data_IF_833253610662
#
_entry.id   IF_833253610662
#
_cell.length_a   1.000
_cell.length_b   1.000
_cell.length_c   1.000
_cell.angle_alpha   90.00
_cell.angle_beta   90.00
_cell.angle_gamma   90.00
#
_symmetry.space_group_name_H-M   'P 1'
#
loop_
_entity.id
_entity.type
_entity.pdbx_description
1 polymer ?
#
# COMPACT_ATOMS: atom_id res chain seq x y z
N UNK A 1 -15.49 -8.59 -2.81
CA UNK A 1 -14.40 -8.22 -2.14
C UNK A 1 -14.78 -6.55 -2.36
N UNK A 2 -14.80 -5.64 -0.97
CA UNK A 2 -15.16 -4.40 -1.01
C UNK A 2 -14.35 -2.68 -1.06
N UNK A 3 -13.19 -3.79 -1.08
CA UNK A 3 -11.88 -2.47 -1.11
C UNK A 3 -10.78 -3.10 -0.52
N UNK A 4 -9.42 -2.35 -1.04
CA UNK A 4 -8.23 -3.11 -0.21
C UNK A 4 -7.36 -1.60 0.44
N UNK A 5 -7.55 -2.10 1.80
CA UNK A 5 -6.55 -0.96 2.19
C UNK A 5 -4.55 -1.73 2.47
N UNK A 6 -3.98 -1.61 2.09
CA UNK A 6 -2.37 -1.60 2.33
C UNK A 6 -2.25 -0.62 3.28
N UNK A 7 -0.82 -1.34 3.91
CA UNK A 7 -0.12 -0.56 4.81
C UNK A 7 1.26 -0.73 4.61
N UNK A 8 2.09 0.52 4.32
CA UNK A 8 3.24 0.21 4.04
C UNK A 8 3.65 -0.98 3.25
N UNK A 9 3.01 -1.36 2.13
CA UNK A 9 3.66 -2.73 1.25
C UNK A 9 4.21 -2.59 0.55
N UNK A 10 4.87 -3.53 0.49
CA UNK A 10 5.77 -3.98 -0.75
C UNK A 10 5.27 -3.99 -1.49
N UNK A 11 5.49 -3.55 -2.70
CA UNK A 11 4.88 -2.97 -3.96
C UNK A 11 5.19 -3.84 -5.10
N UNK A 12 6.65 -3.97 -5.18
CA UNK A 12 7.37 -5.16 -5.84
C UNK A 12 7.49 -6.47 -5.04
N UNK A 13 7.69 -7.68 -5.92
CA UNK A 13 8.25 -8.88 -5.00
C UNK A 13 8.26 -8.92 -3.94
N UNK A 14 8.81 -9.28 -2.98
CA UNK A 14 8.53 -9.38 -1.65
C UNK A 14 10.06 -9.76 -1.58
N UNK A 15 11.54 -8.89 -0.60
CA UNK A 15 12.38 -9.43 -0.51
C UNK A 15 12.70 -11.02 -0.36
N UNK A 16 12.05 -11.55 0.85
CA UNK A 16 11.77 -13.07 1.11
C UNK A 16 11.68 -13.59 -0.12
N UNK A 17 10.68 -13.92 -1.04
CA UNK A 17 10.64 -14.45 -2.04
C UNK A 17 12.07 -14.04 -3.24
N UNK A 18 12.64 -12.60 -3.55
CA UNK A 18 13.98 -12.38 -4.12
C UNK A 18 14.68 -13.27 -3.87
N UNK A 19 14.71 -13.53 -2.61
CA UNK A 19 16.22 -14.11 -1.77
C UNK A 19 16.11 -15.73 -1.75
N UNK A 20 15.00 -15.96 -1.65
CA UNK A 20 14.59 -17.62 -2.40
C UNK A 20 14.91 -17.85 -3.84
N UNK A 21 15.20 -17.03 -4.69
CA UNK A 21 14.85 -17.26 -5.93
C UNK A 21 16.55 -16.75 -6.25
N UNK A 22 17.27 -16.24 -5.17
CA UNK A 22 18.88 -16.17 -5.30
C UNK A 22 19.63 -14.36 -5.44
N UNK A 23 18.16 -13.28 -5.44
CA UNK A 23 18.29 -12.57 -5.41
C UNK A 23 18.51 -11.88 -5.07
N UNK A 24 19.42 -10.24 -5.14
CA UNK A 24 19.47 -9.31 -3.95
C UNK A 24 18.30 -9.12 -3.24
N UNK A 25 18.28 -8.65 -1.71
CA UNK A 25 17.54 -7.98 -1.47
C UNK A 25 17.29 -6.71 -2.30
N UNK A 26 17.73 -5.83 -2.80
CA UNK A 26 17.70 -4.41 -3.35
C UNK A 26 17.13 -5.20 -4.73
N UNK A 27 17.35 -6.02 -5.68
CA UNK A 27 16.90 -6.23 -7.27
C UNK A 27 15.52 -6.02 -6.83
N UNK A 28 14.99 -5.12 -8.08
CA UNK A 28 13.78 -5.39 -8.55
C UNK A 28 13.12 -5.96 -9.55
N UNK A 29 12.14 -6.58 -9.02
CA UNK A 29 11.15 -7.36 -9.85
C UNK A 29 9.79 -7.18 -9.88
N UNK A 30 8.77 -7.28 -10.60
CA UNK A 30 7.57 -7.52 -10.15
C UNK A 30 7.16 -8.45 -11.19
N UNK A 31 6.60 -9.11 -10.76
CA UNK A 31 6.20 -10.95 -11.09
C UNK A 31 4.52 -10.82 -10.44
N UNK A 32 4.00 -12.22 -10.88
CA UNK A 32 2.90 -12.53 -10.08
C UNK A 32 2.76 -12.81 -8.40
N UNK A 33 4.07 -12.68 -7.54
CA UNK A 33 4.47 -12.37 -6.31
C UNK A 33 4.40 -10.95 -5.86
N UNK A 34 4.09 -10.29 -6.71
CA UNK A 34 4.02 -8.55 -6.72
C UNK A 34 3.08 -7.91 -6.60
N UNK A 35 2.59 -6.86 -5.76
CA UNK A 35 1.35 -6.34 -6.07
C UNK A 35 1.14 -5.36 -7.38
N UNK A 36 2.43 -5.06 -7.66
CA UNK A 36 2.53 -3.97 -9.04
C UNK A 36 2.28 -4.90 -9.94
N UNK A 37 2.15 -6.20 -10.23
CA UNK A 37 2.31 -6.97 -11.55
C UNK A 37 0.46 -7.01 -11.58
N UNK A 38 -0.35 -6.76 -10.82
CA UNK A 38 -1.64 -6.53 -10.80
C UNK A 38 -2.29 -5.59 -11.08
N UNK A 39 -1.80 -4.49 -11.09
CA UNK A 39 -2.31 -3.15 -11.44
C UNK A 39 -3.07 -3.19 -13.36
N UNK A 40 -4.49 -2.97 -12.74
CA UNK A 40 -5.43 -2.45 -13.72
C UNK A 40 -6.44 -1.90 -13.69
N UNK A 41 -7.55 -0.94 -14.09
CA UNK A 41 -8.44 -0.02 -14.11
C UNK A 41 -9.79 -0.78 -13.55
N UNK A 42 -9.61 -2.55 -13.29
CA UNK A 42 -10.65 -2.98 -12.71
C UNK A 42 -10.27 -3.65 -11.88
N UNK A 43 -10.22 -3.48 -10.52
CA UNK A 43 -10.03 -2.98 -9.48
C UNK A 43 -10.78 -2.62 -8.27
N UNK A 44 -11.16 -3.02 -7.26
CA UNK A 44 -11.51 -2.15 -5.82
C UNK A 44 -11.18 -1.50 -5.69
N UNK A 45 -11.83 -0.48 -5.17
CA UNK A 45 -11.56 0.71 -4.09
C UNK A 45 -9.93 0.22 -3.30
N UNK A 46 -8.86 1.17 -3.82
CA UNK A 46 -7.32 1.22 -2.84
C UNK A 46 -7.24 2.31 -2.34
N UNK A 47 -7.16 1.92 -0.39
CA UNK A 47 -6.53 2.56 0.12
C UNK A 47 -4.91 2.39 0.37
N UNK A 48 -3.87 3.07 0.00
CA UNK A 48 -2.37 3.26 0.32
C UNK A 48 -2.02 4.16 1.24
N UNK A 49 -1.71 3.51 2.87
CA UNK A 49 -0.99 4.48 3.60
C UNK A 49 0.46 4.05 3.63
N UNK A 50 1.52 4.81 4.14
CA UNK A 50 2.72 4.82 3.80
C UNK A 50 3.70 5.67 5.11
N UNK A 51 4.78 5.19 5.55
CA UNK A 51 5.26 6.33 6.59
C UNK A 51 5.92 7.51 5.64
N UNK A 52 6.37 8.70 6.46
CA UNK A 52 7.36 9.53 6.02
C UNK A 52 8.68 9.13 6.18
N UNK A 53 9.11 8.06 7.40
CA UNK A 53 10.19 7.61 7.97
C UNK A 53 10.28 6.10 7.95
N UNK A 54 10.07 5.54 6.46
CA UNK A 54 9.60 4.02 6.37
C UNK A 54 10.65 3.79 6.20
N UNK A 55 10.63 2.45 5.83
CA UNK A 55 12.04 1.41 5.06
C UNK A 55 12.52 1.92 3.99
N UNK A 56 13.54 1.74 3.78
CA UNK A 56 14.57 2.11 2.69
C UNK A 56 13.89 1.59 0.86
N UNK A 57 13.20 2.73 0.70
CA UNK A 57 12.58 3.38 -0.74
C UNK A 57 11.05 2.54 -0.58
N UNK A 58 10.61 2.28 0.68
CA UNK A 58 9.17 1.67 0.70
C UNK A 58 7.88 2.33 0.36
N UNK A 59 8.41 4.03 0.91
CA UNK A 59 7.65 5.36 0.40
C UNK A 59 6.82 5.20 -1.10
N UNK A 60 8.59 4.97 -1.85
CA UNK A 60 8.67 5.11 -3.05
C UNK A 60 8.00 3.77 -3.69
N UNK A 61 7.92 2.78 -3.22
CA UNK A 61 7.56 1.56 -3.61
C UNK A 61 5.81 2.08 -4.00
N UNK A 62 5.65 2.49 -2.66
CA UNK A 62 3.98 2.91 -2.59
C UNK A 62 3.16 4.04 -3.31
N UNK A 63 4.24 5.17 -3.34
CA UNK A 63 4.08 6.00 -4.68
C UNK A 63 3.85 5.29 -5.81
N UNK A 64 4.66 4.79 -6.32
CA UNK A 64 5.00 4.24 -7.59
C UNK A 64 3.46 3.21 -7.88
N UNK A 65 2.98 2.63 -6.66
CA UNK A 65 1.65 1.98 -7.39
C UNK A 65 0.54 2.91 -7.29
N UNK A 66 0.55 3.92 -6.76
CA UNK A 66 -0.10 4.77 -6.66
C UNK A 66 0.01 5.62 -8.27
N UNK A 67 0.86 5.81 -8.59
CA UNK A 67 1.24 6.48 -10.29
C UNK A 67 0.64 5.53 -11.12
N UNK A 68 0.86 3.87 -11.03
CA UNK A 68 0.60 3.30 -11.65
C UNK A 68 -1.16 2.28 -11.60
N UNK A 69 -1.55 2.61 -11.07
CA UNK A 69 -3.29 2.42 -10.30
C UNK A 69 -3.78 3.83 -11.12
N UNK A 70 -3.28 5.20 -10.92
CA UNK A 70 -3.75 5.76 -11.53
C UNK A 70 -3.36 6.45 -13.08
N UNK A 71 -2.27 5.78 -13.80
CA UNK A 71 -2.41 5.40 -15.01
C UNK A 71 -3.04 5.00 -15.85
N UNK A 72 -3.01 3.48 -15.28
CA UNK A 72 -3.90 2.87 -15.51
C UNK A 72 -5.73 2.97 -15.46
N UNK A 73 -6.30 4.23 -15.17
CA UNK A 73 -7.14 4.34 -15.50
C UNK A 73 -7.99 4.13 -13.90
N UNK A 74 -7.72 3.83 -12.80
CA UNK A 74 -8.11 3.22 -11.35
C UNK A 74 -8.80 4.50 -11.02
N UNK A 75 -10.20 4.44 -11.08
CA UNK A 75 -10.82 5.83 -10.31
C UNK A 75 -10.32 6.07 -8.83
N UNK A 76 -10.72 4.98 -7.91
CA UNK A 76 -10.72 4.58 -6.68
C UNK A 76 -9.29 4.41 -6.02
N UNK A 77 -8.17 5.47 -6.29
CA UNK A 77 -7.55 4.95 -5.48
C UNK A 77 -7.08 6.36 -4.41
N UNK A 78 -6.89 5.90 -3.23
CA UNK A 78 -6.62 7.31 -2.21
C UNK A 78 -5.49 7.03 -1.27
N UNK A 79 -4.61 7.58 -0.89
CA UNK A 79 -3.99 7.53 0.01
C UNK A 79 -3.30 8.25 0.89
N UNK A 80 -2.67 7.89 1.84
CA UNK A 80 -2.13 8.77 3.42
C UNK A 80 -0.55 8.77 3.26
N UNK A 81 -0.37 9.77 3.11
CA UNK A 81 1.24 10.10 4.04
C UNK A 81 1.39 10.05 5.36
N UNK A 82 1.55 8.96 6.45
CA UNK A 82 1.77 8.85 7.87
C UNK A 82 2.86 9.90 8.18
N UNK A 83 2.28 10.99 8.82
CA UNK A 83 3.48 12.06 9.07
C UNK A 83 4.22 11.44 10.22
N UNK A 84 5.90 11.90 10.43
CA UNK A 84 6.79 11.38 11.77
C UNK A 84 6.20 10.43 12.25
N UNK A 85 6.12 9.09 11.12
CA UNK A 85 5.75 7.61 11.31
C UNK A 85 6.75 6.63 10.71
N UNK A 86 7.53 5.66 11.29
CA UNK A 86 8.22 5.07 10.61
C UNK A 86 7.68 3.61 10.37
N UNK A 87 8.40 2.50 10.02
CA UNK A 87 7.87 1.38 9.04
C UNK A 87 7.14 0.54 10.07
N UNK A 88 7.30 0.77 11.71
CA UNK A 88 7.01 0.04 12.99
C UNK A 88 5.48 0.89 13.25
N UNK A 89 5.60 1.70 13.75
CA UNK A 89 4.81 2.58 13.41
C UNK A 89 3.41 3.41 13.19
N UNK A 90 3.43 2.90 11.56
CA UNK A 90 2.58 3.15 10.84
C UNK A 90 1.69 2.28 10.94
N UNK A 91 2.01 1.07 11.11
CA UNK A 91 1.13 -0.06 11.37
C UNK A 91 0.68 -0.64 12.70
N UNK A 92 1.96 -0.39 13.79
CA UNK A 92 1.16 -0.86 15.48
C UNK A 92 0.29 0.35 15.62
N UNK A 93 0.49 1.68 15.27
CA UNK A 93 -0.84 2.73 16.15
C UNK A 93 -1.95 2.82 15.23
N UNK A 94 -2.08 1.99 14.18
CA UNK A 94 -3.69 1.47 13.41
C UNK A 94 -4.76 1.62 14.73
N UNK A 95 -4.35 0.36 16.05
CA UNK A 95 -5.02 -0.04 17.01
C UNK A 95 -5.15 1.36 17.99
N UNK A 96 -4.60 2.78 17.95
CA UNK A 96 -5.36 3.82 18.63
C UNK A 96 -6.23 4.49 17.54
N UNK A 97 -7.23 4.98 18.18
CA UNK A 97 -8.25 5.33 17.49
C UNK A 97 -7.99 7.12 17.07
N UNK A 98 -7.16 7.67 17.84
CA UNK A 98 -6.82 9.11 17.57
C UNK A 98 -5.55 9.61 16.29
N UNK A 99 -5.13 8.31 15.82
CA UNK A 99 -4.20 7.84 14.76
C UNK A 99 -4.44 7.90 13.42
N UNK A 100 -4.42 9.09 12.61
CA UNK A 100 -5.11 8.96 11.16
C UNK A 100 -5.09 8.19 10.36
N UNK A 101 -4.04 6.83 10.50
CA UNK A 101 -4.07 5.98 9.90
C UNK A 101 -4.96 4.92 10.10
N UNK A 102 -5.61 5.16 11.68
CA UNK A 102 -7.27 4.03 12.03
C UNK A 102 -8.03 5.36 11.40
N UNK A 103 -7.97 6.23 11.84
CA UNK A 103 -9.40 7.04 11.05
C UNK A 103 -9.47 6.68 9.44
N UNK A 104 -8.44 7.01 8.66
CA UNK A 104 -8.42 6.65 7.15
C UNK A 104 -9.24 4.91 7.25
N UNK A 105 -8.71 4.08 7.76
CA UNK A 105 -8.99 2.62 7.68
C UNK A 105 -10.05 2.92 7.84
N UNK A 106 -10.93 3.10 9.02
CA UNK A 106 -12.28 3.07 9.19
C UNK A 106 -13.69 3.85 8.51
N UNK A 107 -12.44 5.10 8.02
CA UNK A 107 -13.32 5.66 7.56
C UNK A 107 -13.59 5.76 5.73
N UNK A 108 -12.19 4.43 5.49
CA UNK A 108 -12.18 3.55 3.82
C UNK A 108 -13.37 2.65 3.71
N UNK A 109 -13.53 2.05 5.39
CA UNK A 109 -14.82 0.54 4.98
C UNK A 109 -15.63 1.74 5.23
N UNK A 110 -16.23 2.55 6.05
CA UNK A 110 -17.73 3.08 6.07
C UNK A 110 -18.16 3.59 4.85
N UNK A 111 -17.31 4.30 3.73
CA UNK A 111 -17.36 4.92 2.76
C UNK A 111 -17.76 2.94 1.60
N UNK A 112 -17.10 1.98 1.90
CA UNK A 112 -17.76 1.03 0.69
C UNK A 112 -18.54 0.23 1.33
N UNK A 113 -19.05 0.28 2.93
CA UNK A 113 -20.74 0.08 3.46
C UNK A 113 -21.69 0.53 2.63
N UNK A 114 -21.70 2.36 2.79
CA UNK A 114 -22.59 2.67 2.51
C UNK A 114 -22.96 2.97 0.98
N UNK A 115 -21.77 1.65 0.01
CA UNK A 115 -22.44 2.23 -1.39
C UNK A 115 -22.80 0.72 -1.76
N UNK A 116 -23.20 -0.27 -0.81
CA UNK A 116 -23.70 -1.72 -1.09
C UNK A 116 -24.75 -1.29 -1.25
#
# INVERSE_FOLDING_TARGET
MAGIAQVSGQVFTHYTVREERGLSRYATIADEAAPAFFVRKALPPVLTIYAENDMAGRAEENLYLLAMLKGAGHAETTSLRAMGKDHGSVGHDLRLPEDPGHQAVVRFIRTQAERR
#
